data_IF_643209986720
#
_entry.id   IF_643209986720
#
_cell.length_a   1.000
_cell.length_b   1.000
_cell.length_c   1.000
_cell.angle_alpha   90.00
_cell.angle_beta   90.00
_cell.angle_gamma   90.00
#
_symmetry.space_group_name_H-M   'P 1'
#
loop_
_entity.id
_entity.type
_entity.pdbx_description
1 polymer ?
#
# COMPACT_ATOMS: atom_id res chain seq x y z
N UNK A 1 12.46 -17.74 9.60
CA UNK A 1 12.01 -16.07 9.31
C UNK A 1 11.02 -16.15 10.21
N UNK A 2 10.80 -15.03 11.01
CA UNK A 2 10.11 -14.98 11.81
C UNK A 2 8.50 -14.41 11.22
N UNK A 3 7.07 -14.68 12.08
CA UNK A 3 5.83 -14.35 11.50
C UNK A 3 5.95 -12.70 11.17
N UNK A 4 6.81 -12.12 11.75
CA UNK A 4 6.33 -10.28 10.85
C UNK A 4 7.73 -10.61 10.16
N UNK A 5 8.49 -10.79 9.87
CA UNK A 5 9.80 -10.64 8.32
C UNK A 5 8.74 -11.40 7.70
N UNK A 6 8.26 -12.38 7.84
CA UNK A 6 7.22 -13.03 6.80
C UNK A 6 6.34 -12.16 5.93
N UNK A 7 5.38 -11.73 7.00
CA UNK A 7 4.48 -10.41 7.19
C UNK A 7 4.64 -9.53 6.07
N UNK A 8 5.90 -8.87 6.43
CA UNK A 8 6.38 -7.65 6.03
C UNK A 8 7.57 -7.84 4.27
N UNK A 9 7.77 -8.78 4.08
CA UNK A 9 8.06 -9.30 2.93
C UNK A 9 7.00 -9.79 1.66
N UNK A 10 5.86 -10.35 2.76
CA UNK A 10 4.53 -10.48 1.56
C UNK A 10 4.03 -8.87 1.43
N UNK A 11 4.11 -7.94 2.53
CA UNK A 11 3.60 -6.89 2.61
C UNK A 11 4.12 -5.94 1.34
N UNK A 12 5.50 -6.35 1.15
CA UNK A 12 6.51 -5.17 0.33
C UNK A 12 6.17 -5.99 -0.88
N UNK A 13 6.05 -7.64 -0.94
CA UNK A 13 6.08 -8.16 -2.38
C UNK A 13 4.63 -7.97 -2.94
N UNK A 14 3.86 -7.52 -2.40
CA UNK A 14 2.44 -7.18 -2.94
C UNK A 14 1.75 -6.22 -2.55
N UNK A 15 3.16 -5.03 -2.38
CA UNK A 15 2.44 -3.91 -2.43
C UNK A 15 3.62 -3.47 -4.25
N UNK A 16 4.70 -3.88 -4.15
CA UNK A 16 5.31 -3.29 -5.23
C UNK A 16 4.71 -4.57 -6.29
N UNK A 17 4.19 -5.18 -6.52
CA UNK A 17 3.34 -5.93 -7.46
C UNK A 17 1.97 -5.19 -7.59
N UNK A 18 1.68 -4.60 -7.03
CA UNK A 18 0.49 -3.81 -7.04
C UNK A 18 0.85 -2.50 -7.73
N UNK A 19 2.10 -1.49 -7.48
CA UNK A 19 2.75 -0.48 -8.16
C UNK A 19 3.15 -0.98 -9.43
N UNK A 20 3.50 -1.82 -9.71
CA UNK A 20 3.68 -2.65 -11.24
C UNK A 20 2.30 -2.47 -11.89
N UNK A 21 0.86 -3.01 -11.75
CA UNK A 21 0.53 -3.50 -12.46
C UNK A 21 -0.60 -1.93 -12.83
N UNK A 22 0.42 -0.67 -12.27
CA UNK A 22 -0.59 0.62 -12.20
C UNK A 22 0.48 1.48 -13.11
N UNK A 23 1.61 0.44 -13.92
CA UNK A 23 1.80 1.09 -15.11
C UNK A 23 1.35 0.40 -16.05
N UNK A 24 1.97 1.90 -17.23
CA UNK A 24 1.07 1.48 -18.47
C UNK A 24 1.95 0.72 -19.37
N UNK A 25 2.13 -0.51 -18.76
CA UNK A 25 3.31 -1.55 -19.26
C UNK A 25 2.68 -2.93 -19.44
N UNK A 26 1.13 -2.87 -19.20
CA UNK A 26 0.40 -4.20 -19.48
C UNK A 26 0.52 -5.38 -18.77
N UNK A 27 0.87 -4.83 -17.11
CA UNK A 27 0.96 -5.72 -15.84
C UNK A 27 0.19 -5.79 -15.30
N UNK A 28 -0.93 -5.08 -15.34
CA UNK A 28 -2.25 -5.22 -15.08
C UNK A 28 -3.00 -6.53 -14.39
N UNK A 29 -2.43 -7.45 -14.74
CA UNK A 29 -2.74 -9.03 -14.67
C UNK A 29 -1.91 -9.42 -13.30
N UNK A 30 -1.06 -8.80 -12.93
CA UNK A 30 -0.72 -9.04 -11.59
C UNK A 30 -1.23 -8.77 -10.38
N UNK A 31 -2.29 -7.76 -10.76
CA UNK A 31 -3.03 -7.35 -9.39
C UNK A 31 -3.72 -8.70 -8.76
N UNK A 32 -4.14 -9.38 -9.22
CA UNK A 32 -4.38 -10.70 -8.14
C UNK A 32 -3.46 -11.58 -7.59
N UNK A 33 -2.00 -11.39 -8.04
CA UNK A 33 -1.09 -11.98 -7.39
C UNK A 33 -0.51 -11.25 -6.42
N UNK A 34 -1.02 -9.62 -5.90
CA UNK A 34 -0.50 -8.83 -5.58
C UNK A 34 -1.32 -8.48 -4.14
N UNK A 35 -2.35 -8.63 -4.42
CA UNK A 35 -3.87 -9.18 -3.66
C UNK A 35 -3.26 -10.41 -2.60
N UNK A 36 -3.25 -11.89 -3.32
CA UNK A 36 -3.00 -12.96 -2.97
C UNK A 36 -2.29 -12.67 -2.12
N UNK A 37 -0.56 -12.07 -2.39
CA UNK A 37 0.26 -11.91 -1.16
C UNK A 37 -0.18 -10.86 -0.06
N UNK A 38 -0.60 -9.56 -0.28
CA UNK A 38 -1.02 -8.75 0.56
C UNK A 38 -1.92 -9.45 1.71
N UNK A 39 -2.84 -10.14 1.49
CA UNK A 39 -3.95 -10.95 2.35
C UNK A 39 -2.87 -12.18 2.97
N UNK A 40 -2.37 -13.07 2.33
CA UNK A 40 -1.16 -14.25 3.35
C UNK A 40 -0.37 -12.78 3.92
N UNK A 41 0.22 -11.70 4.05
CA UNK A 41 0.73 -11.34 4.72
C UNK A 41 -0.11 -10.62 5.77
N UNK A 42 -1.38 -10.31 5.30
CA UNK A 42 -2.19 -9.55 6.92
C UNK A 42 -2.88 -10.36 7.73
N UNK A 43 -2.99 -11.97 7.20
CA UNK A 43 -3.33 -12.95 7.99
C UNK A 43 -2.14 -13.58 8.87
N UNK A 44 -1.17 -13.32 8.74
CA UNK A 44 0.06 -12.88 9.83
C UNK A 44 -0.09 -12.00 10.52
N UNK A 45 -0.44 -11.19 10.72
CA UNK A 45 -0.31 -9.62 11.43
C UNK A 45 -1.42 -9.63 13.15
N UNK A 46 -0.68 -10.37 13.97
CA UNK A 46 -1.11 -10.70 15.56
C UNK A 46 -1.88 -9.71 16.42
N UNK A 47 -1.15 -8.13 16.18
CA UNK A 47 -1.46 -7.09 16.67
C UNK A 47 -1.76 -5.76 15.86
N UNK A 48 -2.34 -5.05 17.05
CA UNK A 48 -2.24 -3.84 16.08
C UNK A 48 -1.44 -3.17 15.49
N UNK A 49 -0.23 -3.04 16.36
CA UNK A 49 1.10 -2.88 15.50
C UNK A 49 1.87 -3.16 14.72
N UNK A 50 1.61 -4.74 14.46
CA UNK A 50 1.62 -5.67 13.21
C UNK A 50 0.83 -5.23 11.87
N UNK A 51 -0.50 -4.53 12.06
CA UNK A 51 -1.18 -4.12 11.17
C UNK A 51 -1.22 -3.02 10.40
N UNK A 52 -0.37 -2.09 10.88
CA UNK A 52 -0.11 -0.39 11.33
C UNK A 52 1.13 -0.67 10.14
N UNK A 53 2.36 -1.72 10.91
CA UNK A 53 3.33 -1.82 9.74
C UNK A 53 3.48 -2.69 9.01
N UNK A 54 2.12 -3.91 8.53
CA UNK A 54 2.15 -4.13 7.32
C UNK A 54 1.70 -2.85 6.18
N UNK A 55 0.57 -2.23 6.46
CA UNK A 55 -0.11 -1.23 5.81
C UNK A 55 0.92 -0.47 5.64
N UNK A 56 1.81 0.25 6.19
CA UNK A 56 2.36 1.24 6.07
C UNK A 56 3.83 0.50 4.90
N UNK A 57 4.05 -0.72 5.27
CA UNK A 57 5.35 -1.35 4.07
C UNK A 57 4.70 -1.65 2.82
N UNK A 58 3.03 -2.04 2.97
CA UNK A 58 2.64 -2.37 1.37
C UNK A 58 2.35 -1.24 0.86
N UNK A 59 1.77 0.23 1.65
CA UNK A 59 1.54 1.33 0.35
C UNK A 59 2.84 1.66 0.32
N UNK A 60 3.94 2.07 1.28
CA UNK A 60 5.18 2.91 0.97
C UNK A 60 5.89 1.81 -0.74
N UNK A 61 5.77 0.47 -0.37
CA UNK A 61 6.70 -0.50 -1.50
C UNK A 61 6.01 -0.04 -2.92
N UNK A 62 4.07 -0.30 -2.92
CA UNK A 62 3.38 0.27 -3.67
C UNK A 62 3.66 1.34 -4.02
N UNK A 63 3.89 2.93 -3.84
CA UNK A 63 3.63 4.13 -3.98
C UNK A 63 5.03 4.40 -4.64
N UNK A 64 6.70 3.59 -4.08
CA UNK A 64 8.17 3.55 -4.28
C UNK A 64 8.06 3.25 -5.99
N UNK A 65 7.49 2.19 -5.93
CA UNK A 65 7.50 1.42 -7.40
C UNK A 65 6.79 2.14 -8.58
N UNK A 66 5.07 2.55 -7.81
CA UNK A 66 3.95 3.15 -8.83
C UNK A 66 4.77 4.69 -9.25
N UNK A 67 5.56 5.61 -8.46
CA UNK A 67 5.77 6.81 -8.62
C UNK A 67 7.75 7.07 -8.74
N UNK A 68 8.02 6.12 -9.40
CA UNK A 68 9.36 5.72 -9.74
C UNK A 68 9.81 6.67 -10.75
N UNK A 69 8.92 7.24 -11.80
CA UNK A 69 8.75 8.07 -12.98
C UNK A 69 9.55 9.38 -12.67
N UNK A 70 9.27 9.99 -11.22
CA UNK A 70 9.36 11.17 -10.61
C UNK A 70 11.02 11.10 -9.96
N UNK A 71 11.51 9.83 -10.12
CA UNK A 71 13.07 9.90 -10.08
C UNK A 71 14.01 10.33 -11.49
N UNK A 72 13.10 10.49 -12.33
CA UNK A 72 13.98 11.09 -13.60
C UNK A 72 14.14 12.32 -13.81
N UNK A 73 13.37 13.07 -12.52
CA UNK A 73 13.56 14.20 -12.07
C UNK A 73 15.29 14.84 -11.73
N UNK A 74 15.31 14.00 -11.25
CA UNK A 74 16.89 13.80 -10.40
C UNK A 74 18.22 14.28 -11.24
N UNK A 75 17.83 14.05 -12.55
CA UNK A 75 18.73 14.48 -13.81
C UNK A 75 18.53 16.06 -13.74
N UNK A 76 17.69 16.71 -13.36
CA UNK A 76 17.49 18.66 -12.97
C UNK A 76 17.96 18.72 -11.82
N UNK A 77 17.16 18.53 -10.37
CA UNK A 77 17.54 18.71 -9.44
C UNK A 77 17.91 17.40 -8.01
N UNK A 78 18.71 17.70 -7.60
CA UNK A 78 19.07 16.74 -6.51
C UNK A 78 17.71 16.74 -5.51
N UNK A 79 17.27 17.61 -5.44
CA UNK A 79 15.80 17.74 -4.56
C UNK A 79 14.49 17.34 -4.67
N UNK A 80 14.61 16.90 -6.19
CA UNK A 80 13.89 16.08 -6.83
C UNK A 80 13.15 15.01 -5.95
N UNK A 81 14.43 14.61 -5.34
CA UNK A 81 14.22 13.16 -4.41
C UNK A 81 13.39 13.55 -3.21
N UNK A 82 13.38 14.87 -2.74
CA UNK A 82 12.59 14.80 -1.92
C UNK A 82 11.08 14.94 -2.10
N UNK A 83 10.89 15.57 -3.24
CA UNK A 83 9.57 15.65 -4.17
C UNK A 83 9.18 13.90 -3.96
N UNK A 84 9.58 13.18 -4.56
CA UNK A 84 9.19 11.77 -4.68
C UNK A 84 9.20 11.08 -3.18
N UNK A 85 9.79 11.64 -1.85
CA UNK A 85 9.75 11.25 -0.50
C UNK A 85 8.35 11.89 0.00
N UNK A 86 7.89 12.88 -0.69
CA UNK A 86 6.66 13.65 -0.34
C UNK A 86 5.26 12.69 -0.79
N UNK A 87 5.31 12.51 -2.05
CA UNK A 87 4.60 11.76 -2.74
C UNK A 87 3.94 10.44 -2.20
N UNK A 88 5.34 9.25 -1.64
CA UNK A 88 5.24 8.39 -0.76
C UNK A 88 4.70 9.29 0.66
N UNK A 89 5.52 9.96 1.63
CA UNK A 89 4.69 10.10 2.56
C UNK A 89 3.29 10.49 2.68
N UNK A 90 2.58 11.27 1.61
CA UNK A 90 1.51 11.71 1.20
C UNK A 90 0.49 10.33 1.20
N UNK A 91 1.02 9.21 1.07
CA UNK A 91 -0.18 8.22 0.91
C UNK A 91 -0.07 7.17 2.15
N UNK A 92 1.12 7.55 3.03
CA UNK A 92 0.98 6.47 4.12
C UNK A 92 -0.18 6.35 4.65
N UNK A 93 -0.80 7.71 5.03
CA UNK A 93 -1.87 7.45 6.27
C UNK A 93 -3.06 6.30 5.78
N UNK A 94 -3.41 6.48 3.72
CA UNK A 94 -4.23 5.29 3.33
C UNK A 94 -4.14 4.35 3.53
N UNK A 95 -2.50 3.88 3.46
CA UNK A 95 -1.81 2.14 3.97
C UNK A 95 -1.89 1.97 5.62
N UNK A 96 -1.53 3.19 6.46
CA UNK A 96 -2.17 2.76 7.84
C UNK A 96 -3.73 2.89 8.01
N UNK A 97 -4.71 3.58 7.50
CA UNK A 97 -6.22 3.27 7.66
C UNK A 97 -6.37 2.01 6.69
N UNK A 98 -5.95 1.28 5.80
CA UNK A 98 -6.26 0.18 5.25
C UNK A 98 -5.43 -0.93 6.27
N UNK A 99 -4.62 -1.11 6.91
CA UNK A 99 -4.09 -1.83 7.72
C UNK A 99 -4.86 -2.09 8.99
N UNK A 100 -4.82 -0.84 9.57
CA UNK A 100 -5.67 -0.64 10.83
C UNK A 100 -6.79 -0.85 11.26
N UNK A 101 -7.71 -0.26 10.09
CA UNK A 101 -8.86 -0.33 9.34
C UNK A 101 -9.53 -2.33 9.57
N UNK A 102 -8.93 -2.84 8.46
CA UNK A 102 -9.01 -4.20 8.18
C UNK A 102 -8.47 -5.00 9.88
N UNK A 103 -7.64 -4.90 10.63
CA UNK A 103 -7.76 -5.46 11.81
C UNK A 103 -8.48 -5.28 12.75
N UNK A 104 -9.26 -3.84 12.80
CA UNK A 104 -10.10 -3.21 13.55
C UNK A 104 -11.77 -3.85 13.21
N UNK A 105 -11.65 -4.08 11.76
CA UNK A 105 -13.40 -4.58 11.43
C UNK A 105 -13.33 -5.74 11.66
N UNK A 106 -12.12 -6.86 11.82
CA UNK A 106 -11.79 -8.15 11.80
C UNK A 106 -12.32 -8.17 13.37
N UNK A 107 -11.53 -7.58 14.46
CA UNK A 107 -11.59 -7.61 15.74
C UNK A 107 -12.63 -7.18 16.67
N UNK A 108 -13.58 -5.89 16.08
CA UNK A 108 -14.94 -5.43 16.68
C UNK A 108 -16.17 -5.73 15.63
N UNK A 109 -16.05 -5.95 14.33
CA UNK A 109 -17.25 -6.64 13.66
C UNK A 109 -17.23 -8.15 13.44
N UNK A 110 -16.03 -8.66 13.47
CA UNK A 110 -15.99 -9.93 13.08
C UNK A 110 -16.08 -10.02 11.54
N UNK A 111 -16.20 -9.37 10.61
CA UNK A 111 -16.32 -9.29 9.23
C UNK A 111 -14.45 -9.77 9.07
N UNK A 112 -14.43 -10.70 7.89
CA UNK A 112 -12.92 -10.86 7.34
C UNK A 112 -12.17 -9.91 6.84
N UNK A 113 -10.64 -9.43 7.41
CA UNK A 113 -9.75 -8.30 7.36
C UNK A 113 -9.60 -8.03 5.61
N UNK A 114 -9.93 -8.91 5.13
CA UNK A 114 -10.17 -8.70 3.27
C UNK A 114 -11.41 -8.05 3.13
N UNK A 115 -11.85 -8.10 3.88
CA UNK A 115 -13.21 -6.89 3.33
C UNK A 115 -13.23 -5.67 3.67
N UNK A 116 -12.76 -5.51 5.12
CA UNK A 116 -12.01 -4.37 5.63
C UNK A 116 -10.87 -3.55 5.27
N UNK A 117 -10.54 -3.66 4.42
CA UNK A 117 -9.02 -3.95 3.60
C UNK A 117 -9.85 -3.07 2.40
N UNK A 118 -10.34 -4.44 1.73
CA UNK A 118 -10.81 -3.74 0.49
C UNK A 118 -12.05 -2.12 0.27
N UNK A 119 -12.92 -2.58 1.29
CA UNK A 119 -13.58 -1.29 1.59
C UNK A 119 -12.84 0.03 2.03
N UNK A 120 -11.73 -0.05 3.22
CA UNK A 120 -11.21 0.84 3.21
C UNK A 120 -9.98 1.36 1.67
N UNK A 121 -9.63 0.62 1.24
CA UNK A 121 -9.22 0.99 -0.26
C UNK A 121 -10.00 1.75 -1.40
N UNK A 122 -10.90 1.17 -1.71
CA UNK A 122 -12.16 1.64 -2.60
C UNK A 122 -12.82 3.01 -1.74
N UNK A 123 -12.90 3.23 -0.61
CA UNK A 123 -12.91 4.78 -0.05
C UNK A 123 -12.02 5.85 -0.27
N UNK A 124 -10.45 5.14 -0.08
CA UNK A 124 -9.59 5.75 0.10
C UNK A 124 -9.08 6.36 -1.79
N UNK A 125 -9.20 5.58 -2.65
CA UNK A 125 -9.69 5.54 -4.13
C UNK A 125 -10.29 6.68 -4.15
N UNK A 126 -11.60 7.08 -3.53
CA UNK A 126 -12.58 7.50 -3.91
C UNK A 126 -12.34 9.18 -3.59
N UNK A 127 -11.92 9.15 -2.24
CA UNK A 127 -11.14 10.20 -1.60
C UNK A 127 -10.35 11.12 -1.81
N UNK A 128 -9.28 10.03 -2.85
CA UNK A 128 -8.26 10.59 -3.76
C UNK A 128 -8.46 11.22 -5.35
N UNK A 129 -9.98 11.20 -5.66
CA UNK A 129 -10.70 11.29 -6.55
C UNK A 129 -11.47 13.16 -6.15
N UNK A 130 -11.59 13.49 -4.66
CA UNK A 130 -12.01 14.30 -4.45
C UNK A 130 -11.70 15.94 -3.94
N UNK A 131 -9.74 15.40 -3.88
CA UNK A 131 -9.28 16.59 -3.57
C UNK A 131 -8.40 17.30 -4.37
N UNK A 132 -8.63 18.48 -4.63
CA UNK A 132 -7.25 19.33 -5.76
C UNK A 132 -5.74 18.33 -6.02
N UNK A 133 -5.44 17.57 -4.85
CA UNK A 133 -4.32 16.99 -4.99
C UNK A 133 -4.30 15.31 -5.58
N UNK A 134 -5.91 15.44 -6.62
CA UNK A 134 -5.57 14.35 -7.69
C UNK A 134 -4.21 13.75 -8.32
N UNK A 135 -2.98 13.39 -7.32
CA UNK A 135 -2.12 12.34 -7.64
C UNK A 135 -2.94 11.04 -8.27
N UNK A 136 -3.46 10.95 -9.57
CA UNK A 136 -4.08 9.49 -10.56
C UNK A 136 -3.11 8.43 -9.80
#
# INVERSE_FOLDING_TARGET
MTARRAMLALAAAGGALAGLGWLEIGLAPLLPVAFALAMLGFDRAASRRDAVLFGLVFAATRYAVASHFLLALLRWSPLAIVFYLLAIAYILPFGLLEGLGGWWFERRCGLPRALGLGMLYALGEWLRRLGDLSFP
#
